data_IF_364864549680
#
_entry.id   IF_364864549680
#
_cell.length_a   1.000
_cell.length_b   1.000
_cell.length_c   1.000
_cell.angle_alpha   90.00
_cell.angle_beta   90.00
_cell.angle_gamma   90.00
#
_symmetry.space_group_name_H-M   'P 1'
#
loop_
_entity.id
_entity.type
_entity.pdbx_description
1 polymer ?
#
# COMPACT_ATOMS: atom_id res chain seq x y z
N UNK A 1 -9.95 23.00 -16.79
CA UNK A 1 -9.05 21.87 -16.39
C UNK A 1 -8.02 22.27 -15.18
N UNK A 2 -7.96 21.99 -14.16
CA UNK A 2 -7.95 21.19 -13.07
C UNK A 2 -7.94 19.95 -13.08
N UNK A 3 -6.36 19.74 -14.36
CA UNK A 3 -6.00 18.12 -13.92
C UNK A 3 -5.17 18.19 -12.81
N UNK A 4 -6.28 17.04 -12.13
CA UNK A 4 -5.34 16.92 -10.27
C UNK A 4 -4.21 15.99 -10.98
N UNK A 5 -2.82 16.57 -11.42
CA UNK A 5 -1.61 16.27 -11.67
C UNK A 5 -0.90 15.54 -10.75
N UNK A 6 -1.40 15.73 -9.79
CA UNK A 6 -0.33 15.59 -8.43
C UNK A 6 -1.52 14.26 -7.39
N UNK A 7 -2.31 13.94 -8.06
CA UNK A 7 -2.79 12.55 -7.69
C UNK A 7 -2.53 11.33 -6.72
N UNK A 8 -1.28 11.07 -7.70
CA UNK A 8 -0.33 10.18 -7.66
C UNK A 8 0.48 10.07 -6.62
N UNK A 9 0.95 11.61 -6.18
CA UNK A 9 2.15 12.01 -5.21
C UNK A 9 1.76 12.04 -3.71
N UNK A 10 0.12 11.42 -3.55
CA UNK A 10 -0.42 11.59 -2.28
C UNK A 10 0.27 10.76 -1.08
N UNK A 11 1.06 9.89 -1.84
CA UNK A 11 2.44 8.97 -0.94
C UNK A 11 3.38 9.50 -0.65
N UNK A 12 3.86 10.38 -1.68
CA UNK A 12 4.84 11.18 -1.39
C UNK A 12 5.01 11.65 0.10
N UNK A 13 3.78 12.64 0.12
CA UNK A 13 3.70 13.36 1.38
C UNK A 13 3.81 12.67 2.55
N UNK A 14 3.29 11.89 2.41
CA UNK A 14 2.90 10.51 3.54
C UNK A 14 4.00 9.64 3.81
N UNK A 15 5.19 9.88 2.82
CA UNK A 15 6.55 9.07 2.95
C UNK A 15 7.27 10.08 3.65
N UNK A 16 7.10 11.10 3.16
CA UNK A 16 7.92 12.39 3.88
C UNK A 16 7.65 12.96 5.53
N UNK A 17 6.31 12.68 5.81
CA UNK A 17 5.50 12.87 7.31
C UNK A 17 6.58 11.58 7.83
N UNK A 18 6.27 10.39 7.30
CA UNK A 18 6.74 9.08 8.52
C UNK A 18 8.23 9.44 8.37
N UNK A 19 9.28 9.91 7.45
CA UNK A 19 10.83 10.14 7.46
C UNK A 19 10.45 11.19 8.85
N UNK A 20 9.85 12.67 8.83
CA UNK A 20 9.82 13.21 9.56
C UNK A 20 9.28 12.66 11.72
N UNK A 21 8.80 11.74 11.19
CA UNK A 21 8.10 11.08 11.99
C UNK A 21 9.57 9.83 13.14
N UNK A 22 9.99 9.47 12.22
CA UNK A 22 11.03 8.36 12.04
C UNK A 22 11.76 8.61 13.78
N UNK A 23 11.83 9.40 13.91
CA UNK A 23 12.93 9.75 15.21
C UNK A 23 11.59 9.53 16.50
N UNK A 24 10.45 9.89 16.46
CA UNK A 24 9.76 9.50 17.65
C UNK A 24 9.20 7.96 17.38
N UNK A 25 9.06 7.27 16.58
CA UNK A 25 8.79 6.28 16.17
C UNK A 25 9.91 5.45 16.59
N UNK A 26 11.67 5.44 16.78
CA UNK A 26 12.61 4.68 17.58
C UNK A 26 12.41 4.96 18.75
N UNK A 27 12.08 5.93 19.31
CA UNK A 27 12.07 6.59 20.73
C UNK A 27 10.80 5.18 21.41
N UNK A 28 9.66 5.17 20.56
CA UNK A 28 9.11 4.31 20.71
C UNK A 28 9.40 2.43 20.56
N UNK A 29 9.59 2.36 19.57
CA UNK A 29 9.95 0.67 19.62
C UNK A 29 11.53 0.59 20.18
N UNK A 30 12.63 1.28 20.50
CA UNK A 30 13.88 1.03 21.45
C UNK A 30 13.50 1.11 22.95
N UNK A 31 11.80 1.37 23.41
CA UNK A 31 12.45 1.44 25.03
C UNK A 31 10.64 0.81 25.22
N UNK A 32 9.57 0.51 24.38
CA UNK A 32 8.71 0.10 24.93
C UNK A 32 8.63 -1.48 24.82
N UNK A 33 8.34 -2.20 25.15
CA UNK A 33 7.86 -3.44 25.80
C UNK A 33 6.97 -4.24 24.82
N UNK A 34 6.69 -5.51 24.42
CA UNK A 34 6.14 -6.48 23.24
C UNK A 34 4.81 -6.00 23.99
N UNK A 35 3.98 -6.07 24.99
CA UNK A 35 2.61 -5.33 25.64
C UNK A 35 2.61 -4.11 24.93
N UNK A 36 3.51 -2.95 25.26
CA UNK A 36 3.14 -1.67 24.89
C UNK A 36 2.80 -1.45 23.33
N UNK A 37 3.87 -2.41 22.30
CA UNK A 37 4.03 -2.51 21.41
C UNK A 37 2.41 -2.85 20.92
N UNK A 38 1.75 -4.34 21.57
CA UNK A 38 0.82 -4.63 21.17
C UNK A 38 -0.61 -4.02 21.27
N UNK A 39 -0.68 -2.95 22.51
CA UNK A 39 -1.60 -1.87 23.01
C UNK A 39 -1.52 -1.30 21.99
N UNK A 40 -0.35 -0.25 21.39
CA UNK A 40 -0.10 0.37 20.39
C UNK A 40 -1.41 0.60 19.01
N UNK A 41 -1.05 -1.04 18.69
CA UNK A 41 -1.12 -1.61 17.69
C UNK A 41 -2.53 -2.04 17.49
N UNK A 42 -2.90 -2.62 18.95
CA UNK A 42 -4.54 -2.44 18.93
C UNK A 42 -5.57 -1.22 19.01
N UNK A 43 -4.82 0.01 19.69
CA UNK A 43 -5.53 1.16 19.43
C UNK A 43 -5.53 2.25 18.26
N UNK A 44 -4.29 1.40 17.69
CA UNK A 44 -4.47 1.96 16.35
C UNK A 44 -5.12 1.09 15.09
N UNK A 45 -5.48 0.02 15.53
CA UNK A 45 -6.34 -1.02 14.80
C UNK A 45 -8.27 -0.19 14.79
N UNK A 46 -8.14 -0.01 16.32
CA UNK A 46 -9.48 0.03 16.49
C UNK A 46 -9.93 1.64 16.05
N UNK A 47 -8.90 2.54 15.80
CA UNK A 47 -9.65 4.00 15.42
C UNK A 47 -8.85 4.42 14.36
N UNK A 48 -8.38 3.58 13.54
CA UNK A 48 -7.69 3.82 12.01
C UNK A 48 -8.08 2.93 11.25
N UNK A 49 -7.81 1.63 11.93
CA UNK A 49 -8.83 0.45 10.38
C UNK A 49 -10.09 0.43 10.47
N UNK A 50 -10.50 0.15 12.05
CA UNK A 50 -12.51 -0.18 12.11
C UNK A 50 -12.72 1.35 12.69
N UNK A 51 -12.85 2.04 12.60
CA UNK A 51 -13.26 3.42 12.79
C UNK A 51 -13.66 3.33 11.00
N UNK A 52 -12.02 4.31 10.54
CA UNK A 52 -11.68 4.21 9.07
C UNK A 52 -12.86 4.03 7.95
N UNK A 53 -12.73 2.15 8.15
CA UNK A 53 -13.85 1.19 7.65
C UNK A 53 -15.18 1.77 7.76
N UNK A 54 -15.64 1.70 9.04
CA UNK A 54 -16.99 1.78 9.21
C UNK A 54 -17.57 3.69 8.76
N UNK A 55 -17.15 4.12 8.58
CA UNK A 55 -16.88 5.68 8.43
C UNK A 55 -16.79 5.53 6.60
N UNK A 56 -16.16 4.58 5.80
CA UNK A 56 -15.92 4.48 4.52
C UNK A 56 -17.17 3.67 4.34
N UNK A 57 -17.31 3.00 4.68
CA UNK A 57 -19.44 2.13 4.62
C UNK A 57 -20.20 3.41 4.62
N UNK A 58 -20.39 3.88 5.84
CA UNK A 58 -21.44 4.59 5.82
C UNK A 58 -21.67 6.01 5.09
N UNK A 59 -20.59 6.14 4.03
CA UNK A 59 -20.47 7.38 3.34
C UNK A 59 -21.10 6.94 2.35
N UNK A 60 -20.73 5.53 1.35
CA UNK A 60 -21.74 5.08 0.45
C UNK A 60 -22.98 5.24 0.58
N UNK A 61 -23.71 4.57 1.82
CA UNK A 61 -24.71 5.08 2.22
C UNK A 61 -25.19 6.20 2.27
N UNK A 62 -24.67 7.66 2.10
CA UNK A 62 -25.16 8.91 2.67
C UNK A 62 -25.27 9.26 3.54
N UNK A 63 -24.50 8.52 4.42
CA UNK A 63 -24.35 9.39 6.24
C UNK A 63 -23.10 9.58 6.22
N UNK A 64 -23.46 11.24 6.32
CA UNK A 64 -21.93 11.54 7.39
C UNK A 64 -20.99 10.50 7.93
N UNK A 65 -19.71 11.26 8.85
CA UNK A 65 -18.90 10.41 9.50
C UNK A 65 -19.90 9.71 10.57
N UNK A 66 -19.99 8.92 10.64
CA UNK A 66 -20.61 7.92 11.74
C UNK A 66 -19.75 7.92 13.08
N UNK A 67 -18.57 7.77 13.31
CA UNK A 67 -17.34 7.76 13.90
C UNK A 67 -16.51 9.09 13.85
N UNK A 68 -16.91 10.40 14.01
CA UNK A 68 -16.09 11.25 14.48
C UNK A 68 -14.93 11.47 15.71
N UNK A 69 -14.00 10.45 15.11
CA UNK A 69 -12.57 10.33 16.35
C UNK A 69 -11.66 11.44 16.01
N UNK A 70 -11.92 12.21 16.51
CA UNK A 70 -10.20 13.42 16.72
C UNK A 70 -9.25 12.55 17.49
N UNK A 71 -8.61 11.51 16.43
CA UNK A 71 -7.36 10.87 17.30
C UNK A 71 -6.25 11.83 16.50
N UNK A 72 -5.12 11.60 17.15
CA UNK A 72 -3.66 12.71 16.71
C UNK A 72 -3.14 11.84 15.89
N UNK A 73 -2.98 12.88 14.77
CA UNK A 73 -2.24 12.26 13.34
C UNK A 73 -1.13 10.83 13.62
N UNK A 74 -0.23 11.03 14.63
CA UNK A 74 0.57 10.11 15.02
C UNK A 74 -0.12 9.10 15.20
N UNK A 75 -0.89 8.63 15.41
CA UNK A 75 -1.61 7.25 16.29
C UNK A 75 -2.36 6.91 14.72
N UNK A 76 -2.77 7.59 14.30
CA UNK A 76 -3.99 7.19 13.19
C UNK A 76 -2.95 7.03 11.60
N UNK A 77 -3.34 6.07 10.58
CA UNK A 77 -3.09 6.23 9.15
C UNK A 77 -1.72 5.19 9.28
N UNK A 78 -0.94 6.13 8.32
CA UNK A 78 0.13 4.97 8.02
C UNK A 78 1.46 4.68 9.09
N UNK A 79 1.49 5.35 10.17
CA UNK A 79 2.21 5.28 10.98
C UNK A 79 2.16 4.19 11.79
N UNK A 80 0.96 3.53 11.93
CA UNK A 80 0.07 2.38 12.43
C UNK A 80 0.93 0.86 11.19
N UNK A 81 0.86 1.28 10.43
CA UNK A 81 1.66 -0.04 9.24
C UNK A 81 3.01 0.03 9.70
N UNK A 82 3.92 1.93 9.89
CA UNK A 82 5.20 1.29 10.21
C UNK A 82 5.46 0.75 11.20
N UNK A 83 4.70 0.60 12.52
CA UNK A 83 5.04 0.13 13.98
C UNK A 83 4.44 -1.24 13.56
N UNK A 84 3.54 -1.93 13.08
CA UNK A 84 3.46 -2.90 12.77
C UNK A 84 4.54 -3.83 12.04
N UNK A 85 5.05 -2.78 10.83
CA UNK A 85 6.03 -3.63 10.20
C UNK A 85 7.12 -4.08 11.00
N UNK A 86 7.88 -2.73 12.06
CA UNK A 86 8.69 -3.15 13.18
C UNK A 86 8.59 -4.51 14.23
N UNK A 87 7.13 -4.57 14.49
CA UNK A 87 6.58 -5.52 15.28
C UNK A 87 6.94 -6.52 14.75
N UNK A 88 6.16 -7.26 13.70
CA UNK A 88 6.31 -7.89 12.56
C UNK A 88 7.84 -8.69 12.75
N UNK A 89 8.50 -7.78 12.08
CA UNK A 89 10.20 -8.14 12.56
C UNK A 89 10.92 -8.46 13.66
N UNK A 90 10.16 -7.93 14.55
CA UNK A 90 10.76 -8.09 15.82
C UNK A 90 10.17 -9.56 16.56
N UNK A 91 8.60 -9.64 16.24
CA UNK A 91 8.24 -10.85 16.70
C UNK A 91 7.67 -11.13 15.42
N UNK A 92 8.14 -12.70 15.10
CA UNK A 92 7.62 -13.24 14.01
C UNK A 92 6.62 -13.89 14.03
N UNK A 93 5.35 -13.87 13.45
CA UNK A 93 4.47 -14.92 13.79
C UNK A 93 5.06 -16.32 13.59
N UNK A 94 4.20 -17.09 14.00
CA UNK A 94 4.72 -18.71 14.34
C UNK A 94 3.84 -19.60 14.27
N UNK A 95 3.82 -20.34 14.00
CA UNK A 95 2.50 -21.85 14.27
C UNK A 95 1.14 -21.50 14.03
N UNK A 96 -0.38 -21.34 14.59
CA UNK A 96 -1.19 -21.71 14.59
C UNK A 96 -1.61 -19.67 14.19
N UNK A 97 -0.50 -18.76 14.52
CA UNK A 97 -0.33 -17.24 14.49
C UNK A 97 -0.34 -17.02 12.91
N UNK A 98 0.70 -17.93 13.17
CA UNK A 98 0.85 -17.61 10.84
C UNK A 98 -0.46 -17.95 9.94
N UNK A 99 -0.58 -19.21 10.45
CA UNK A 99 -2.29 -19.80 9.71
C UNK A 99 -3.40 -19.01 9.61
N UNK A 100 -3.43 -18.53 10.73
CA UNK A 100 -4.68 -17.38 11.06
C UNK A 100 -4.40 -16.08 10.11
N UNK A 101 -3.36 -16.03 10.57
CA UNK A 101 -3.00 -14.45 9.54
C UNK A 101 -3.17 -14.74 8.29
N UNK A 102 -2.66 -16.12 7.74
CA UNK A 102 -3.08 -15.97 5.96
C UNK A 102 -4.37 -16.59 6.06
N UNK A 103 -4.95 -17.16 6.66
CA UNK A 103 -6.39 -17.66 6.29
C UNK A 103 -7.39 -16.39 6.26
N UNK A 104 -7.19 -15.03 6.96
CA UNK A 104 -7.70 -13.75 7.05
C UNK A 104 -7.35 -13.05 5.96
N UNK A 105 -5.71 -13.31 5.79
CA UNK A 105 -5.30 -11.99 4.36
C UNK A 105 -6.57 -12.64 3.32
N UNK A 106 -6.56 -14.15 2.67
CA UNK A 106 -7.24 -15.13 1.37
C UNK A 106 -8.34 -14.40 1.94
N UNK A 107 -9.15 -14.95 3.00
CA UNK A 107 -10.56 -13.90 3.32
C UNK A 107 -11.12 -12.48 2.81
N UNK A 108 -9.63 -11.54 3.27
CA UNK A 108 -9.90 -10.69 3.02
C UNK A 108 -9.90 -10.11 1.58
N UNK A 109 -8.70 -10.76 1.02
CA UNK A 109 -8.60 -10.88 -0.58
C UNK A 109 -9.96 -11.23 -1.29
N UNK A 110 -10.53 -11.94 -0.82
CA UNK A 110 -11.48 -12.62 -1.56
C UNK A 110 -13.05 -11.56 -1.41
N UNK A 111 -12.96 -10.59 0.07
CA UNK A 111 -14.13 -9.79 -0.23
C UNK A 111 -13.41 -8.60 -0.69
N UNK A 112 -12.18 -8.65 -0.56
CA UNK A 112 -11.65 -6.98 -1.54
C UNK A 112 -12.48 -7.58 -3.12
N UNK A 113 -11.63 -8.24 -3.80
CA UNK A 113 -12.38 -8.49 -4.66
C UNK A 113 -13.45 -8.94 -5.78
N UNK A 114 -14.24 -9.49 -4.44
CA UNK A 114 -15.90 -10.19 -4.61
C UNK A 114 -16.58 -8.54 -4.58
N UNK A 115 -16.05 -7.82 -3.33
CA UNK A 115 -16.85 -6.55 -2.93
C UNK A 115 -16.75 -5.60 -4.59
N UNK A 116 -16.23 -5.56 -4.75
CA UNK A 116 -15.50 -4.97 -6.34
C UNK A 116 -15.95 -5.65 -7.24
N UNK A 117 -16.62 -6.36 -7.46
CA UNK A 117 -17.50 -7.47 -8.35
C UNK A 117 -19.67 -6.91 -8.00
N UNK A 118 -19.90 -7.29 -6.53
CA UNK A 118 -21.19 -7.53 -6.35
C UNK A 118 -21.72 -6.17 -5.90
N UNK A 119 -20.85 -5.43 -5.02
CA UNK A 119 -21.44 -4.15 -4.45
C UNK A 119 -21.93 -2.79 -5.56
N UNK A 120 -21.24 -2.85 -6.37
CA UNK A 120 -21.62 -2.00 -8.14
C UNK A 120 -22.87 -2.38 -8.75
N UNK A 121 -22.81 -3.76 -8.96
CA UNK A 121 -23.76 -4.44 -9.53
C UNK A 121 -25.43 -4.64 -9.02
N UNK A 122 -25.34 -4.90 -7.83
CA UNK A 122 -26.67 -5.43 -6.65
C UNK A 122 -27.29 -3.65 -6.34
N UNK A 123 -25.77 -3.10 -5.40
CA UNK A 123 -26.05 -1.93 -4.88
C UNK A 123 -25.86 -0.70 -5.52
N UNK A 124 -25.31 -0.47 -6.84
CA UNK A 124 -25.01 0.65 -7.41
C UNK A 124 -24.08 1.84 -6.40
N UNK A 125 -23.49 0.73 -5.77
CA UNK A 125 -22.18 1.42 -3.98
C UNK A 125 -20.86 1.59 -5.19
N UNK A 126 -20.28 2.31 -4.96
CA UNK A 126 -18.94 2.26 -4.88
C UNK A 126 -18.36 1.65 -3.81
N UNK A 127 -16.60 1.10 -4.45
CA UNK A 127 -16.05 -0.07 -4.11
C UNK A 127 -14.96 0.74 -3.05
N UNK A 128 -15.13 2.35 -2.88
CA UNK A 128 -13.76 2.88 -2.55
C UNK A 128 -14.03 2.13 -0.70
N UNK A 129 -14.74 2.12 -0.09
CA UNK A 129 -14.80 1.39 1.18
C UNK A 129 -14.16 0.04 1.41
N UNK A 130 -14.49 -0.21 0.47
CA UNK A 130 -13.69 -2.14 0.42
C UNK A 130 -12.02 -2.16 0.20
N UNK A 131 -11.68 -1.37 -0.47
CA UNK A 131 -10.24 -1.55 -0.86
C UNK A 131 -9.98 0.03 0.04
N UNK A 132 -10.23 0.84 0.73
CA UNK A 132 -9.13 1.88 1.38
C UNK A 132 -7.89 1.24 2.12
N UNK A 133 -6.88 1.96 1.58
CA UNK A 133 -5.45 1.54 1.68
C UNK A 133 -5.03 1.35 2.71
N UNK A 134 -6.27 2.46 4.45
CA UNK A 134 -6.54 2.33 5.61
C UNK A 134 -7.52 1.47 6.61
N UNK A 135 -7.76 0.27 5.27
CA UNK A 135 -8.73 -0.57 5.66
C UNK A 135 -8.57 -2.08 6.29
N UNK A 136 -9.18 -1.90 7.16
CA UNK A 136 -8.76 -3.58 7.79
C UNK A 136 -8.65 -4.41 6.88
N UNK A 137 -9.25 -4.92 5.84
CA UNK A 137 -8.88 -5.91 4.90
C UNK A 137 -7.85 -5.29 3.98
N UNK A 138 -7.16 -4.30 3.72
CA UNK A 138 -5.83 -4.12 3.18
C UNK A 138 -5.05 -4.33 4.01
N UNK A 139 -5.08 -3.85 5.55
CA UNK A 139 -4.04 -4.11 6.47
C UNK A 139 -3.66 -5.60 6.34
N UNK A 140 -4.63 -6.61 6.56
CA UNK A 140 -4.39 -8.46 7.05
C UNK A 140 -3.84 -8.70 5.71
N UNK A 141 -3.91 -8.04 4.33
CA UNK A 141 -3.37 -8.53 3.25
C UNK A 141 -2.11 -8.17 3.26
N UNK A 142 -1.82 -6.92 3.64
CA UNK A 142 -0.44 -6.38 3.69
C UNK A 142 0.57 -7.07 4.69
N UNK A 143 -0.10 -7.62 6.09
CA UNK A 143 0.71 -8.49 7.11
C UNK A 143 1.52 -9.72 6.77
N UNK A 144 0.34 -10.15 6.49
CA UNK A 144 0.51 -11.71 5.12
C UNK A 144 1.49 -11.54 4.25
N UNK A 145 1.50 -10.23 3.17
CA UNK A 145 2.59 -10.78 2.94
C UNK A 145 3.99 -10.27 2.87
N UNK A 146 3.80 -9.21 4.01
CA UNK A 146 5.10 -8.62 4.80
C UNK A 146 6.11 -10.13 5.52
N UNK A 147 4.85 -10.89 6.05
CA UNK A 147 4.81 -12.48 6.53
C UNK A 147 5.61 -13.48 6.10
N UNK A 148 4.91 -13.62 4.36
CA UNK A 148 5.81 -14.53 3.18
C UNK A 148 6.58 -13.66 2.84
N UNK A 149 7.02 -12.39 3.03
CA UNK A 149 8.53 -12.24 2.73
C UNK A 149 9.64 -12.62 3.45
N UNK A 150 9.36 -12.32 4.77
CA UNK A 150 10.02 -12.58 5.67
C UNK A 150 10.72 -14.37 5.70
N UNK A 151 9.80 -14.59 4.93
CA UNK A 151 10.20 -16.32 4.85
C UNK A 151 10.45 -17.08 3.73
N UNK A 152 10.69 -16.19 2.92
CA UNK A 152 10.91 -16.55 1.45
C UNK A 152 12.68 -16.37 1.66
N UNK A 153 13.35 -17.89 1.05
CA UNK A 153 14.71 -18.24 1.22
C UNK A 153 15.42 -17.14 -0.52
N UNK A 154 15.72 -16.64 -0.71
CA UNK A 154 16.15 -15.24 -1.75
C UNK A 154 17.40 -16.52 -2.15
N UNK A 155 17.41 -16.74 -3.74
CA UNK A 155 18.31 -17.42 -4.50
C UNK A 155 19.65 -16.42 -4.61
N UNK A 156 20.70 -16.84 -5.33
CA UNK A 156 21.47 -15.76 -5.17
C UNK A 156 21.47 -14.98 -6.36
N UNK A 157 20.66 -15.29 -7.51
CA UNK A 157 20.12 -14.30 -8.36
C UNK A 157 19.17 -12.75 -7.75
N UNK A 158 18.75 -13.72 -6.68
CA UNK A 158 17.12 -12.72 -6.34
C UNK A 158 18.00 -11.90 -4.95
N UNK A 159 19.26 -12.25 -4.77
CA UNK A 159 20.24 -11.44 -3.35
C UNK A 159 20.82 -10.24 -4.54
N UNK A 160 21.00 -10.30 -6.07
CA UNK A 160 21.37 -9.33 -6.55
C UNK A 160 20.30 -8.27 -7.35
N UNK A 161 19.15 -8.87 -7.98
CA UNK A 161 18.35 -8.43 -8.17
C UNK A 161 17.24 -7.38 -7.71
N UNK A 162 16.90 -7.71 -6.80
CA UNK A 162 16.24 -7.30 -5.07
C UNK A 162 16.95 -5.93 -5.21
N UNK A 163 17.94 -5.55 -4.61
CA UNK A 163 18.35 -4.90 -4.23
C UNK A 163 18.71 -3.69 -5.79
N UNK A 164 19.18 -3.82 -6.45
CA UNK A 164 19.01 -3.27 -7.88
C UNK A 164 17.74 -2.92 -8.24
N UNK A 165 16.25 -3.62 -7.99
CA UNK A 165 15.13 -2.65 -8.38
C UNK A 165 14.73 -1.84 -7.11
N UNK A 166 15.09 -2.16 -5.84
CA UNK A 166 14.45 -1.65 -4.75
C UNK A 166 15.36 -0.34 -4.82
N UNK A 167 16.35 -0.10 -4.91
CA UNK A 167 17.05 1.37 -5.44
C UNK A 167 16.52 2.01 -5.74
N UNK A 168 15.75 1.85 -7.13
CA UNK A 168 15.02 2.29 -8.34
C UNK A 168 13.60 2.41 -7.71
N UNK A 169 13.10 2.23 -7.18
CA UNK A 169 11.59 1.83 -6.43
C UNK A 169 11.22 3.36 -6.80
N UNK A 170 11.89 4.26 -6.31
CA UNK A 170 11.40 5.64 -5.98
C UNK A 170 11.19 6.70 -7.30
N UNK A 171 12.34 6.03 -7.99
CA UNK A 171 12.41 6.52 -9.58
C UNK A 171 11.06 5.94 -10.35
N UNK A 172 11.23 4.59 -10.20
CA UNK A 172 9.50 4.13 -10.86
C UNK A 172 8.55 4.43 -10.16
N UNK A 173 8.81 4.99 -9.47
CA UNK A 173 6.67 5.71 -8.79
C UNK A 173 6.88 7.02 -9.13
N UNK A 174 7.90 7.73 -9.78
CA UNK A 174 8.06 9.48 -9.87
C UNK A 174 7.63 9.23 -11.26
N UNK A 175 8.00 8.19 -12.15
CA UNK A 175 8.07 8.47 -13.92
C UNK A 175 6.47 6.98 -14.27
N UNK A 176 5.98 6.31 -13.27
CA UNK A 176 5.11 5.29 -13.79
C UNK A 176 3.94 6.16 -14.32
N UNK A 177 3.45 7.46 -13.75
CA UNK A 177 2.40 7.79 -13.99
C UNK A 177 2.49 8.51 -15.54
N UNK A 178 3.60 9.15 -15.62
CA UNK A 178 4.25 9.57 -17.23
C UNK A 178 3.71 8.31 -18.48
N UNK A 179 4.47 7.53 -17.78
CA UNK A 179 3.59 6.24 -18.65
C UNK A 179 2.71 5.90 -18.44
N UNK A 180 2.10 5.77 -17.81
CA UNK A 180 0.49 5.47 -18.44
C UNK A 180 -0.31 6.52 -19.03
N UNK A 181 0.15 7.88 -18.89
CA UNK A 181 -0.51 8.85 -19.43
C UNK A 181 -0.10 9.16 -21.10
N UNK A 182 1.12 8.33 -21.14
CA UNK A 182 1.19 8.22 -22.57
C UNK A 182 1.51 7.16 -23.37
N UNK A 183 0.89 6.17 -22.51
CA UNK A 183 0.01 4.77 -23.25
C UNK A 183 -1.28 5.33 -23.10
N UNK A 184 -2.19 5.94 -22.88
CA UNK A 184 -3.61 6.43 -22.91
C UNK A 184 -3.45 7.76 -23.37
N UNK A 185 -2.84 8.90 -23.69
CA UNK A 185 -3.66 9.92 -24.58
C UNK A 185 -2.81 9.80 -26.04
N UNK A 186 -1.56 8.79 -26.51
CA UNK A 186 -0.45 8.94 -26.98
C UNK A 186 -0.87 8.02 -28.08
N UNK A 187 -0.75 6.78 -28.00
CA UNK A 187 -1.42 5.17 -28.23
C UNK A 187 -2.66 5.20 -28.51
N UNK A 188 -3.86 5.98 -27.75
CA UNK A 188 -4.91 5.81 -27.50
C UNK A 188 -5.17 3.99 -27.06
N UNK A 189 -4.13 3.15 -26.31
CA UNK A 189 -4.24 1.83 -25.95
C UNK A 189 -5.38 1.56 -24.94
N UNK A 190 -6.97 1.57 -25.27
CA UNK A 190 -8.00 1.52 -24.31
C UNK A 190 -8.17 -0.39 -24.16
N UNK A 191 -8.59 -0.63 -23.30
CA UNK A 191 -8.75 -1.99 -22.63
C UNK A 191 -9.58 -3.17 -23.19
N UNK A 192 -10.68 -1.94 -24.10
CA UNK A 192 -11.00 -2.65 -25.42
C UNK A 192 -11.08 -3.26 -26.37
N UNK A 193 -9.71 -2.84 -26.45
CA UNK A 193 -8.95 -3.71 -27.69
C UNK A 193 -8.40 -4.79 -27.92
N UNK A 194 -8.29 -5.74 -26.49
CA UNK A 194 -7.90 -7.10 -26.29
C UNK A 194 -9.01 -7.21 -24.54
N UNK A 195 -8.59 -8.37 -24.56
CA UNK A 195 -8.84 -9.27 -23.54
C UNK A 195 -8.76 -8.21 -22.11
N UNK A 196 -9.40 -8.34 -21.56
CA UNK A 196 -9.05 -6.95 -20.19
C UNK A 196 -8.10 -7.19 -19.67
N UNK A 197 -8.06 -8.87 -19.01
CA UNK A 197 -7.21 -9.07 -18.28
C UNK A 197 -5.73 -9.00 -18.93
N UNK A 198 -5.07 -9.44 -20.39
CA UNK A 198 -4.02 -9.70 -20.44
C UNK A 198 -3.90 -8.35 -21.34
N UNK A 199 -4.96 -6.88 -21.52
CA UNK A 199 -3.97 -5.88 -21.66
C UNK A 199 -3.23 -5.44 -20.36
N UNK A 200 -4.07 -5.51 -19.32
CA UNK A 200 -3.36 -4.56 -18.04
C UNK A 200 -2.53 -5.43 -17.95
N UNK A 201 -2.21 -6.33 -17.79
CA UNK A 201 -0.71 -7.48 -17.55
C UNK A 201 0.25 -6.74 -18.42
N UNK A 202 -0.24 -6.52 -19.95
CA UNK A 202 0.93 -6.57 -20.89
C UNK A 202 1.49 -4.99 -20.53
N UNK A 203 0.08 -3.77 -20.51
CA UNK A 203 0.71 -2.53 -19.99
C UNK A 203 1.40 -2.40 -18.33
N UNK A 204 0.78 -3.13 -17.56
CA UNK A 204 1.52 -2.78 -16.64
C UNK A 204 3.09 -3.23 -16.36
N UNK A 205 3.48 -4.20 -17.45
CA UNK A 205 4.77 -4.84 -17.23
C UNK A 205 5.44 -3.78 -17.99
N UNK A 206 5.13 -3.31 -19.28
CA UNK A 206 5.66 -2.10 -20.13
C UNK A 206 5.90 -0.78 -19.65
N UNK A 207 4.61 -0.18 -18.65
CA UNK A 207 4.77 0.51 -18.11
C UNK A 207 6.25 0.40 -16.94
N UNK A 208 6.07 -0.20 -16.29
CA UNK A 208 7.09 -1.03 -15.27
C UNK A 208 8.61 -1.02 -15.92
N UNK A 209 8.57 -1.44 -17.13
CA UNK A 209 9.90 -2.01 -17.33
C UNK A 209 10.77 -0.20 -18.31
N UNK A 210 9.45 0.15 -18.66
CA UNK A 210 9.75 1.66 -19.31
C UNK A 210 10.07 2.61 -17.49
N UNK A 211 9.00 2.37 -17.00
CA UNK A 211 10.00 3.34 -15.51
C UNK A 211 11.14 3.31 -14.87
N UNK A 212 11.40 1.94 -15.18
CA UNK A 212 12.85 1.24 -14.23
C UNK A 212 14.15 1.63 -15.40
N UNK A 213 13.83 1.65 -17.00
CA UNK A 213 14.76 1.99 -17.55
C UNK A 213 14.86 3.25 -17.70
N UNK A 214 14.05 4.28 -17.44
CA UNK A 214 14.37 5.77 -17.42
C UNK A 214 14.74 5.97 -15.78
N UNK A 215 14.53 5.12 -14.73
CA UNK A 215 15.40 5.12 -13.20
C UNK A 215 16.51 4.37 -13.31
N UNK A 216 16.75 3.83 -13.85
CA UNK A 216 18.45 3.70 -14.43
C UNK A 216 18.95 4.01 -15.09
N UNK A 217 18.59 4.80 -16.31
CA UNK A 217 19.26 6.29 -17.27
C UNK A 217 19.57 7.46 -15.73
N UNK A 218 18.31 8.17 -15.16
CA UNK A 218 18.79 8.76 -14.09
C UNK A 218 19.89 8.48 -13.15
N UNK A 219 19.96 7.10 -12.45
CA UNK A 219 20.69 7.22 -11.95
C UNK A 219 21.95 6.83 -11.90
N UNK A 220 22.98 7.16 -13.17
CA UNK A 220 24.12 7.25 -13.72
C UNK A 220 24.46 8.58 -13.99
N UNK A 221 22.68 9.30 -13.80
CA UNK A 221 23.56 10.94 -13.95
C UNK A 221 23.84 11.56 -12.21
N UNK A 222 25.09 11.90 -12.48
CA UNK A 222 25.64 12.28 -10.94
C UNK A 222 24.32 13.29 -9.73
N UNK A 223 24.35 14.34 -10.80
CA UNK A 223 22.99 15.04 -9.84
C UNK A 223 21.35 14.70 -9.60
N UNK A 224 21.34 13.57 -10.60
CA UNK A 224 20.19 12.66 -10.35
C UNK A 224 19.71 11.33 -9.44
N UNK A 225 21.13 10.85 -9.50
CA UNK A 225 21.44 9.65 -8.68
C UNK A 225 21.20 10.10 -6.91
N UNK A 226 21.11 11.20 -6.66
CA UNK A 226 21.01 11.29 -5.37
C UNK A 226 19.19 11.08 -5.17
N UNK A 227 18.40 11.50 -5.87
CA UNK A 227 16.92 11.11 -5.76
C UNK A 227 16.52 9.78 -6.63
N UNK A 228 17.00 8.74 -7.28
CA UNK A 228 16.54 7.48 -7.55
C UNK A 228 17.04 6.66 -6.95
#
# INVERSE_FOLDING_TARGET
ITGNTGYHLWFLYTLIMLYIATPLFRLITCHASKRQLEYALVVWIIFSLIAGQINSFAAEFGFDEVLSLYVPFVITGYGGYFLLGHYLTSYPLKGAAKRRCYILAILSACVICGGKWILPMTFKIETAAVEAPLGLFSCLVAGAVFTVSQNISISDTGTRVLPFLGQRTFGIYLTHVFFISLLYHIWHVKPDYCQPVLAIFVSSVGVFAASLFVSWIMSKIPLLRKFV
#
